data_IF_520934568794
#
_entry.id   IF_520934568794
#
_cell.length_a   1.000
_cell.length_b   1.000
_cell.length_c   1.000
_cell.angle_alpha   90.00
_cell.angle_beta   90.00
_cell.angle_gamma   90.00
#
_symmetry.space_group_name_H-M   'P 1'
#
loop_
_entity.id
_entity.type
_entity.pdbx_description
1 polymer ?
#
# COMPACT_ATOMS: atom_id res chain seq x y z
N UNK A 1 -17.07 0.41 -11.43
CA UNK A 1 -16.43 1.15 -10.05
C UNK A 1 -17.10 0.60 -8.51
N UNK A 2 -17.51 -0.22 -8.53
CA UNK A 2 -17.94 -0.72 -6.92
C UNK A 2 -17.04 -1.33 -6.58
N UNK A 3 -15.65 -2.29 -7.55
CA UNK A 3 -14.69 -3.23 -6.87
C UNK A 3 -13.64 -2.65 -6.74
N UNK A 4 -13.14 -1.18 -7.41
CA UNK A 4 -12.34 -0.83 -7.16
C UNK A 4 -12.26 0.29 -5.57
N UNK A 5 -13.56 0.81 -5.60
CA UNK A 5 -14.05 1.54 -4.33
C UNK A 5 -14.13 0.42 -3.39
N UNK A 6 -14.65 -0.82 -3.23
CA UNK A 6 -14.40 -1.65 -2.46
C UNK A 6 -12.83 -2.23 -1.86
N UNK A 7 -12.31 -2.21 -2.70
CA UNK A 7 -10.62 -2.68 -2.87
C UNK A 7 -9.81 -1.83 -2.04
N UNK A 8 -10.26 -0.38 -2.31
CA UNK A 8 -9.67 0.70 -1.85
C UNK A 8 -9.89 0.73 0.00
N UNK A 9 -11.07 0.58 -0.36
CA UNK A 9 -11.15 0.75 1.45
C UNK A 9 -11.26 0.20 2.04
N UNK A 10 -11.17 -0.76 1.60
CA UNK A 10 -10.57 -2.43 2.44
C UNK A 10 -8.68 -2.30 3.01
N UNK A 11 -8.45 -1.75 1.44
CA UNK A 11 -6.79 -1.38 1.61
C UNK A 11 -6.23 -0.62 2.64
N UNK A 12 -7.28 0.66 2.31
CA UNK A 12 -6.95 1.91 3.79
C UNK A 12 -7.11 1.67 5.10
N UNK A 13 -8.38 1.01 5.44
CA UNK A 13 -9.30 0.59 6.86
C UNK A 13 -7.82 0.02 6.74
N UNK A 14 -7.12 -1.27 6.91
CA UNK A 14 -5.92 -2.18 6.76
C UNK A 14 -4.81 -1.79 7.34
N UNK A 15 -4.61 -0.63 6.22
CA UNK A 15 -3.42 0.14 6.29
C UNK A 15 -3.39 1.01 7.79
N UNK A 16 -4.38 1.92 8.19
CA UNK A 16 -5.35 2.51 9.29
C UNK A 16 -4.57 1.22 10.35
N UNK A 17 -5.36 0.43 10.40
CA UNK A 17 -5.33 -0.41 11.37
C UNK A 17 -3.82 -1.24 12.05
N UNK A 18 -2.89 -1.53 11.12
CA UNK A 18 -1.77 -1.68 10.91
C UNK A 18 -0.80 -0.95 11.43
N UNK A 19 -0.60 0.16 10.85
CA UNK A 19 0.60 1.24 10.46
C UNK A 19 0.31 2.18 11.39
N UNK A 20 -0.95 2.31 11.98
CA UNK A 20 -1.31 3.64 13.27
C UNK A 20 -0.48 3.25 14.66
N UNK A 21 -0.88 1.90 15.21
CA UNK A 21 -0.03 1.36 16.70
C UNK A 21 1.36 1.34 16.29
N UNK A 22 2.10 0.93 15.58
CA UNK A 22 3.45 1.34 15.11
C UNK A 22 4.14 3.36 15.76
N UNK A 23 3.51 3.70 15.91
CA UNK A 23 3.88 5.40 16.05
C UNK A 23 3.81 4.81 17.69
N UNK A 24 3.73 4.14 18.52
CA UNK A 24 3.63 3.69 19.65
C UNK A 24 4.73 2.46 20.19
N UNK A 25 5.08 1.75 18.98
CA UNK A 25 5.58 0.66 19.12
C UNK A 25 6.98 0.65 19.10
N UNK A 26 7.79 1.93 18.74
CA UNK A 26 8.80 1.38 18.32
C UNK A 26 10.20 1.01 19.66
N UNK A 27 10.08 1.01 20.82
CA UNK A 27 10.55 0.46 21.68
C UNK A 27 10.35 -0.61 21.92
N UNK A 28 9.24 -0.90 22.18
CA UNK A 28 8.72 -2.70 22.02
C UNK A 28 9.09 -3.01 20.57
N UNK A 29 8.90 -2.76 19.43
CA UNK A 29 9.88 -3.72 18.42
C UNK A 29 11.33 -3.90 18.50
N UNK A 30 11.86 -3.17 19.19
CA UNK A 30 13.34 -3.13 19.15
C UNK A 30 13.94 -3.65 20.71
N UNK A 31 13.08 -3.95 21.24
CA UNK A 31 13.05 -5.09 22.35
C UNK A 31 13.07 -6.15 21.72
N UNK A 32 11.60 -6.94 21.25
CA UNK A 32 11.28 -7.81 20.78
C UNK A 32 11.61 -8.78 19.66
N UNK A 33 12.15 -7.67 18.74
CA UNK A 33 13.04 -8.16 17.68
C UNK A 33 14.31 -7.60 17.43
N UNK A 34 15.07 -7.85 18.64
CA UNK A 34 16.83 -7.83 18.21
C UNK A 34 17.79 -8.20 16.97
N UNK A 35 18.68 -6.88 16.37
CA UNK A 35 18.80 -5.98 17.33
C UNK A 35 18.07 -4.33 17.18
N UNK A 36 17.87 -4.00 18.14
CA UNK A 36 17.48 -2.62 18.20
C UNK A 36 17.45 -1.72 17.25
N UNK A 37 15.99 -1.02 16.68
CA UNK A 37 16.46 -0.40 15.89
C UNK A 37 16.91 0.80 16.08
N UNK A 38 18.39 1.51 15.22
CA UNK A 38 19.34 2.17 15.09
C UNK A 38 18.99 3.66 15.13
N UNK A 39 17.98 3.86 13.76
CA UNK A 39 17.29 4.61 13.29
C UNK A 39 16.18 5.34 13.18
N UNK A 40 15.82 5.87 14.10
CA UNK A 40 14.25 6.45 14.32
C UNK A 40 13.79 6.98 13.10
N UNK A 41 14.42 7.93 12.44
CA UNK A 41 14.41 8.40 11.15
C UNK A 41 13.56 7.67 10.23
N UNK A 42 14.61 6.68 9.86
CA UNK A 42 14.11 5.50 9.05
C UNK A 42 12.50 5.02 9.43
N UNK A 43 11.90 4.74 10.63
CA UNK A 43 10.82 4.44 10.96
C UNK A 43 10.09 5.26 11.34
N UNK A 44 9.81 5.88 11.69
CA UNK A 44 8.79 6.98 11.48
C UNK A 44 8.80 7.96 10.32
N UNK A 45 9.27 7.62 9.40
CA UNK A 45 9.56 8.09 8.14
C UNK A 45 8.90 7.11 7.37
N UNK A 46 8.90 5.86 7.51
CA UNK A 46 8.44 5.00 6.82
C UNK A 46 6.57 4.83 7.24
N UNK A 47 6.40 5.09 8.91
CA UNK A 47 5.20 5.42 9.55
C UNK A 47 4.07 6.00 8.41
N UNK A 48 5.02 7.46 8.40
CA UNK A 48 4.49 8.85 8.20
C UNK A 48 3.95 8.42 6.48
N UNK A 49 4.90 8.27 5.74
CA UNK A 49 4.03 7.75 4.54
C UNK A 49 3.33 7.23 3.99
N UNK A 50 3.66 5.85 4.76
CA UNK A 50 2.46 4.69 4.35
C UNK A 50 0.95 5.57 5.16
N UNK A 51 1.13 5.70 6.09
CA UNK A 51 -0.06 6.74 6.56
C UNK A 51 -0.66 7.40 5.70
N UNK A 52 0.11 8.19 4.88
CA UNK A 52 -0.17 9.53 3.70
C UNK A 52 -0.95 8.82 2.75
N UNK A 53 -0.38 7.43 2.38
CA UNK A 53 -1.05 6.73 0.81
C UNK A 53 -2.08 6.04 1.58
N UNK A 54 -2.25 5.39 2.93
CA UNK A 54 -3.64 5.26 3.28
C UNK A 54 -4.81 6.10 3.19
N UNK A 55 -4.58 7.65 2.89
CA UNK A 55 -5.04 9.02 2.54
C UNK A 55 -5.84 8.90 1.51
N UNK A 56 -4.41 8.61 0.69
CA UNK A 56 -4.78 8.84 -1.11
C UNK A 56 -5.70 7.52 -1.14
N UNK A 57 -5.58 6.29 -0.63
CA UNK A 57 -6.47 5.36 -1.20
C UNK A 57 -8.14 5.65 -0.48
N UNK A 58 -8.33 6.30 0.30
CA UNK A 58 -9.44 6.89 0.90
C UNK A 58 -10.20 7.55 -0.18
N UNK A 59 -9.30 8.49 -1.07
CA UNK A 59 -9.50 9.66 -2.42
C UNK A 59 -10.26 8.32 -3.26
N UNK A 60 -9.09 7.73 -3.55
CA UNK A 60 -9.37 6.46 -4.38
C UNK A 60 -10.66 5.79 -4.36
N UNK A 61 -10.74 5.91 -3.26
CA UNK A 61 -12.03 4.73 -2.89
C UNK A 61 -13.44 5.74 -2.76
N UNK A 62 -13.19 7.01 -2.45
CA UNK A 62 -14.03 7.69 -2.77
C UNK A 62 -14.79 8.17 -4.19
N UNK A 63 -13.79 8.52 -5.29
CA UNK A 63 -14.25 8.75 -6.44
C UNK A 63 -12.99 7.94 -7.49
N UNK A 64 -13.50 6.55 -7.82
CA UNK A 64 -12.19 5.88 -8.18
C UNK A 64 -11.60 6.48 -9.82
N UNK A 65 -12.63 6.31 -10.59
CA UNK A 65 -12.61 7.21 -12.13
C UNK A 65 -11.73 8.80 -11.95
N UNK A 66 -11.96 9.39 -11.59
CA UNK A 66 -11.01 10.51 -11.06
C UNK A 66 -10.21 10.55 -10.41
N UNK A 67 -9.68 9.37 -9.58
CA UNK A 67 -8.23 9.61 -9.22
C UNK A 67 -7.43 7.94 -9.58
N UNK A 68 -8.00 7.56 -10.97
CA UNK A 68 -7.62 6.80 -11.62
C UNK A 68 -6.01 6.85 -11.55
N UNK A 69 -5.35 7.68 -12.16
CA UNK A 69 -4.14 7.68 -12.68
C UNK A 69 -3.27 7.58 -10.97
N UNK A 70 -3.82 7.62 -9.93
CA UNK A 70 -2.78 7.41 -8.50
C UNK A 70 -3.27 5.56 -8.37
N UNK A 71 -4.21 5.04 -8.87
CA UNK A 71 -3.83 3.61 -8.94
C UNK A 71 -2.25 2.81 -9.62
N UNK A 72 -2.09 3.42 -10.16
CA UNK A 72 -0.33 3.44 -10.86
C UNK A 72 0.46 3.52 -9.55
N UNK A 73 0.70 4.73 -8.88
CA UNK A 73 1.91 4.65 -8.06
C UNK A 73 1.43 4.13 -6.76
N UNK A 74 -0.28 3.61 -6.47
CA UNK A 74 -0.48 3.05 -5.54
C UNK A 74 -0.02 1.30 -5.37
N UNK A 75 0.34 0.83 -6.86
CA UNK A 75 1.05 -0.59 -7.51
C UNK A 75 1.88 -0.69 -6.85
N UNK A 76 2.98 0.38 -7.61
CA UNK A 76 4.09 0.51 -7.28
C UNK A 76 4.44 0.50 -5.42
N UNK A 77 3.71 1.36 -4.42
CA UNK A 77 4.04 1.34 -3.21
C UNK A 77 3.63 -0.18 -2.68
N UNK A 78 2.83 -0.80 -3.22
CA UNK A 78 2.75 -2.51 -2.58
C UNK A 78 4.04 -3.29 -3.45
N UNK A 79 3.91 -3.20 -4.56
CA UNK A 79 5.19 -4.29 -4.90
C UNK A 79 6.89 -3.83 -4.67
N UNK A 80 6.61 -2.83 -4.28
CA UNK A 80 7.86 -2.31 -3.83
C UNK A 80 8.36 -2.84 -2.48
N UNK A 81 7.44 -2.35 -1.70
CA UNK A 81 7.57 -3.44 -0.28
C UNK A 81 7.74 -4.94 -0.28
N UNK A 82 6.15 -5.15 -0.92
CA UNK A 82 6.43 -6.45 -1.36
C UNK A 82 7.53 -7.62 -2.02
N UNK A 83 7.97 -6.95 -2.71
CA UNK A 83 8.88 -7.73 -3.26
C UNK A 83 10.33 -7.24 -2.25
N UNK A 84 10.23 -6.22 -1.96
CA UNK A 84 11.89 -6.30 -1.04
C UNK A 84 11.98 -7.12 -0.11
N UNK A 85 10.99 -7.18 0.51
CA UNK A 85 10.62 -8.27 1.46
C UNK A 85 10.96 -9.60 1.07
N UNK A 86 10.63 -10.14 -0.17
CA UNK A 86 11.04 -11.53 -0.33
C UNK A 86 11.91 -11.71 -0.72
N UNK A 87 13.00 -10.75 -1.05
CA UNK A 87 14.44 -10.63 -1.69
C UNK A 87 14.81 -10.49 -0.15
N UNK A 88 14.91 -9.56 0.81
CA UNK A 88 15.68 -10.15 2.00
C UNK A 88 15.12 -11.16 2.97
N UNK A 89 13.94 -11.81 2.99
CA UNK A 89 13.83 -12.84 3.50
C UNK A 89 14.98 -14.33 2.74
N UNK A 90 14.82 -14.15 1.19
CA UNK A 90 15.65 -15.28 0.96
C UNK A 90 17.21 -14.79 1.42
N UNK A 91 17.80 -13.64 1.72
CA UNK A 91 19.01 -13.46 2.16
C UNK A 91 18.56 -13.95 3.42
N UNK A 92 18.13 -14.36 4.46
CA UNK A 92 17.85 -14.59 5.64
C UNK A 92 18.29 -13.19 6.84
N UNK A 93 17.74 -12.05 5.96
CA UNK A 93 17.73 -10.63 6.62
C UNK A 93 16.43 -10.30 7.08
N UNK A 94 14.84 -11.41 6.66
CA UNK A 94 14.07 -10.96 7.57
C UNK A 94 13.32 -12.08 8.15
N UNK A 95 12.31 -11.95 9.38
CA UNK A 95 11.96 -13.14 9.82
C UNK A 95 10.51 -13.72 9.33
N UNK A 96 10.41 -15.17 9.26
CA UNK A 96 8.94 -15.44 8.71
C UNK A 96 7.23 -14.53 9.01
N UNK A 97 7.01 -13.68 10.13
CA UNK A 97 6.16 -13.23 10.61
C UNK A 97 6.30 -11.94 9.34
N UNK A 98 7.28 -11.11 8.84
CA UNK A 98 7.47 -10.49 7.46
C UNK A 98 6.83 -10.79 5.99
N UNK A 99 6.64 -12.09 6.33
CA UNK A 99 6.07 -12.56 4.75
C UNK A 99 4.42 -12.45 4.88
N UNK A 100 3.92 -12.14 6.35
CA UNK A 100 2.51 -11.99 6.33
C UNK A 100 2.03 -10.80 5.51
N UNK A 101 2.72 -9.81 5.90
CA UNK A 101 2.84 -8.23 5.58
C UNK A 101 2.81 -8.38 3.99
N UNK A 102 3.83 -8.59 3.60
CA UNK A 102 4.68 -8.59 2.54
C UNK A 102 3.24 -9.26 1.30
N UNK A 103 2.69 -10.61 1.56
CA UNK A 103 1.77 -11.17 1.55
C UNK A 103 0.44 -10.11 1.21
N UNK A 104 -0.07 -9.73 2.12
CA UNK A 104 -0.84 -8.79 2.47
C UNK A 104 -0.52 -8.06 0.95
N UNK A 105 0.38 -7.44 1.19
CA UNK A 105 0.96 -6.15 -0.04
C UNK A 105 0.94 -6.83 -1.24
N UNK A 106 1.61 -8.22 -1.68
CA UNK A 106 1.08 -8.03 -3.19
C UNK A 106 -0.17 -8.75 -3.46
N UNK A 107 -0.78 -9.26 -2.42
CA UNK A 107 -2.09 -9.27 -3.15
C UNK A 107 -3.47 -7.94 -3.27
N UNK A 108 -3.02 -6.95 -2.30
CA UNK A 108 -3.05 -5.49 -2.38
C UNK A 108 -3.07 -5.14 -4.03
N UNK A 109 -1.87 -5.21 -4.03
CA UNK A 109 -0.70 -4.95 -5.17
C UNK A 109 -1.60 -5.75 -7.05
N UNK A 110 -2.39 -6.82 -6.66
CA UNK A 110 -2.57 -7.20 -7.76
C UNK A 110 -4.15 -6.96 -7.74
N UNK A 111 -4.83 -6.36 -6.78
CA UNK A 111 -6.25 -5.90 -6.68
C UNK A 111 -6.18 -4.48 -7.66
N UNK A 112 -5.16 -3.56 -7.07
CA UNK A 112 -4.95 -2.38 -7.65
C UNK A 112 -5.11 -2.49 -8.55
N UNK A 113 -4.21 -3.92 -9.47
CA UNK A 113 -4.30 -3.30 -11.27
C UNK A 113 -5.05 -3.86 -11.61
N UNK A 114 -5.85 -5.02 -11.38
CA UNK A 114 -7.42 -5.41 -11.33
C UNK A 114 -8.14 -4.03 -11.54
N UNK A 115 -7.98 -3.53 -10.51
CA UNK A 115 -9.10 -1.97 -10.02
C UNK A 115 -8.65 -1.18 -11.35
N UNK A 116 -7.54 -0.81 -11.79
CA UNK A 116 -6.67 -0.15 -12.77
C UNK A 116 -7.65 -0.52 -14.41
N UNK A 117 -7.49 -1.48 -14.51
CA UNK A 117 -8.24 -1.66 -15.43
C UNK A 117 -9.71 -2.19 -15.81
N UNK A 118 -10.41 -2.15 -14.85
CA UNK A 118 -11.79 -2.05 -14.86
C UNK A 118 -12.49 -1.00 -14.26
N UNK A 119 -11.46 0.24 -14.11
CA UNK A 119 -12.03 1.23 -13.82
C UNK A 119 -11.63 2.51 -15.14
N UNK A 120 -11.06 1.86 -15.57
CA UNK A 120 -10.37 2.70 -17.51
C UNK A 120 -11.78 3.19 -17.71
N UNK A 121 -11.59 4.83 -18.30
CA UNK A 121 -12.69 5.73 -18.56
C UNK A 121 -12.62 4.77 -20.21
N UNK A 122 -14.10 4.64 -20.64
CA UNK A 122 -14.15 4.86 -21.89
C UNK A 122 -13.64 5.72 -22.34
N UNK A 123 -12.53 6.18 -23.41
CA UNK A 123 -12.23 6.87 -24.77
C UNK A 123 -13.44 6.98 -24.64
N UNK A 124 -14.02 8.60 -24.39
CA UNK A 124 -14.93 9.26 -25.35
C UNK A 124 -14.18 9.21 -26.82
N UNK A 125 -14.33 8.66 -27.88
CA UNK A 125 -14.58 9.11 -29.18
C UNK A 125 -14.55 10.85 -29.60
N UNK A 126 -13.24 11.00 -29.50
CA UNK A 126 -13.38 12.77 -29.42
C UNK A 126 -14.62 13.53 -30.71
N UNK A 127 -15.41 14.08 -30.47
CA UNK A 127 -16.37 15.04 -31.55
C UNK A 127 -15.30 15.40 -32.34
N UNK A 128 -14.97 14.97 -33.53
CA UNK A 128 -14.59 15.23 -34.53
C UNK A 128 -16.26 15.61 -35.40
N UNK A 129 -16.83 16.86 -35.98
CA UNK A 129 -16.91 17.77 -36.59
C UNK A 129 -18.26 18.40 -35.75
N UNK A 130 -17.59 19.88 -35.98
CA UNK A 130 -18.76 20.91 -36.44
C UNK A 130 -17.69 21.96 -36.31
#
# INVERSE_FOLDING_TARGET
>A
MKFAKIVFWVAAIWGFLVVTPLYFMFDRIGRDDPPPITHPGFFYGFVGVTLAWQIAFVFIARDPLRFHPLMIPSVFEKFSFGIAVLVLFSQGRMHAPDLLFAGVDLVLGILFVTSHFKTSPSTQPSAVGR
#
